data_IF_915134702540
#
_entry.id   IF_915134702540
#
_cell.length_a   1.000
_cell.length_b   1.000
_cell.length_c   1.000
_cell.angle_alpha   90.00
_cell.angle_beta   90.00
_cell.angle_gamma   90.00
#
_symmetry.space_group_name_H-M   'P 1'
#
loop_
_entity.id
_entity.type
_entity.pdbx_description
1 polymer ?
#
# COMPACT_ATOMS: atom_id res chain seq x y z
N UNK A 1 -14.29 16.36 1.40
CA UNK A 1 -14.17 17.80 0.95
C UNK A 1 -13.38 18.57 0.64
N UNK A 2 -11.95 18.49 1.38
CA UNK A 2 -11.09 19.07 0.75
C UNK A 2 -10.27 18.49 -0.75
N UNK A 3 -10.58 17.18 -0.65
CA UNK A 3 -9.88 16.54 -1.99
C UNK A 3 -10.65 16.37 -3.16
N UNK A 4 -12.03 16.83 -3.00
CA UNK A 4 -13.56 16.66 -3.63
C UNK A 4 -13.15 17.92 -5.00
N UNK A 5 -12.93 18.95 -4.50
CA UNK A 5 -12.92 20.38 -5.10
C UNK A 5 -11.11 19.56 -6.50
N UNK A 6 -10.56 19.52 -5.69
CA UNK A 6 -9.14 19.32 -6.10
C UNK A 6 -9.43 17.58 -7.67
N UNK A 7 -10.44 16.80 -7.13
CA UNK A 7 -10.88 15.94 -8.28
C UNK A 7 -11.58 16.45 -9.41
N UNK A 8 -12.23 17.03 -8.78
CA UNK A 8 -13.05 18.08 -9.66
C UNK A 8 -12.23 18.82 -11.02
N UNK A 9 -11.67 19.51 -10.41
CA UNK A 9 -10.65 20.42 -11.35
C UNK A 9 -9.31 19.38 -12.21
N UNK A 10 -9.27 17.93 -11.95
CA UNK A 10 -8.59 17.37 -12.71
C UNK A 10 -9.24 16.50 -13.37
N UNK A 11 -10.84 16.47 -13.43
CA UNK A 11 -11.31 15.66 -14.32
C UNK A 11 -11.31 14.36 -13.48
N UNK A 12 -11.09 13.99 -12.55
CA UNK A 12 -10.84 12.52 -12.08
C UNK A 12 -12.23 12.26 -11.95
N UNK A 13 -12.52 10.92 -12.28
CA UNK A 13 -13.84 9.86 -11.82
C UNK A 13 -13.52 9.56 -10.66
N UNK A 14 -14.22 9.90 -9.33
CA UNK A 14 -14.29 9.24 -8.22
C UNK A 14 -14.93 7.70 -8.61
N UNK A 15 -15.45 7.28 -9.29
CA UNK A 15 -15.82 6.00 -9.99
C UNK A 15 -14.80 5.18 -10.74
N UNK A 16 -14.06 4.39 -9.94
CA UNK A 16 -13.94 3.24 -10.17
C UNK A 16 -13.08 2.79 -11.57
N UNK A 17 -12.24 3.74 -12.05
CA UNK A 17 -11.34 2.81 -13.17
C UNK A 17 -10.34 2.52 -12.44
N UNK A 18 -10.20 1.47 -12.06
CA UNK A 18 -9.52 0.35 -11.53
C UNK A 18 -9.02 -0.54 -12.45
N UNK A 19 -9.45 -0.46 -13.64
CA UNK A 19 -9.05 -1.62 -14.45
C UNK A 19 -7.59 -2.05 -15.07
N UNK A 20 -6.59 -1.21 -14.77
CA UNK A 20 -5.30 -1.09 -15.43
C UNK A 20 -4.17 -0.50 -14.60
N UNK A 21 -4.34 0.10 -13.48
CA UNK A 21 -3.49 0.23 -12.33
C UNK A 21 -2.69 -0.86 -11.49
N UNK A 22 -1.20 -0.17 -12.34
CA UNK A 22 -0.09 -1.24 -11.40
C UNK A 22 -0.06 -1.17 -9.59
N UNK A 23 -0.25 -2.52 -8.65
CA UNK A 23 -0.65 -2.10 -7.72
C UNK A 23 0.70 -1.39 -7.39
N UNK A 24 -0.11 -0.86 -6.01
CA UNK A 24 1.28 -0.07 -5.44
C UNK A 24 1.42 -0.55 -4.21
N UNK A 25 2.51 -1.13 -3.89
CA UNK A 25 3.18 -1.45 -2.24
C UNK A 25 3.59 -0.39 -1.46
N UNK A 26 3.14 -1.12 -0.18
CA UNK A 26 3.85 -0.44 1.09
C UNK A 26 5.31 -0.41 0.92
N UNK A 27 6.41 1.05 1.14
CA UNK A 27 7.53 0.94 1.11
C UNK A 27 7.93 2.50 1.45
N UNK A 28 8.88 2.10 2.75
CA UNK A 28 9.03 3.53 3.24
C UNK A 28 10.66 3.37 3.20
N UNK A 29 11.23 3.51 2.06
CA UNK A 29 12.60 3.03 2.13
C UNK A 29 13.56 3.16 0.36
N UNK A 30 12.90 2.98 -0.23
CA UNK A 30 13.05 3.03 -1.82
C UNK A 30 12.27 3.86 -2.11
N UNK A 31 13.21 4.79 -3.09
CA UNK A 31 12.67 6.08 -3.84
C UNK A 31 10.86 5.93 -4.16
N UNK A 32 10.77 6.89 -4.28
CA UNK A 32 9.47 7.42 -4.89
C UNK A 32 9.26 6.70 -5.71
N UNK A 33 7.76 6.28 -6.03
CA UNK A 33 7.60 5.51 -7.36
C UNK A 33 7.93 6.49 -8.74
N UNK A 34 9.37 5.17 -9.17
CA UNK A 34 9.47 6.22 -10.52
C UNK A 34 8.54 6.53 -11.28
N UNK A 35 8.80 8.04 -11.50
CA UNK A 35 8.21 8.34 -12.52
C UNK A 35 8.29 8.10 -13.79
N UNK A 36 8.90 7.17 -14.19
CA UNK A 36 9.86 6.26 -15.55
C UNK A 36 8.96 5.39 -16.09
N UNK A 37 8.09 4.82 -15.42
CA UNK A 37 6.70 3.92 -15.14
C UNK A 37 5.94 4.46 -16.50
N UNK A 38 5.90 4.92 -17.55
CA UNK A 38 4.73 4.83 -18.50
C UNK A 38 3.84 4.72 -19.27
N UNK A 39 3.14 3.65 -17.74
CA UNK A 39 2.14 2.75 -17.92
C UNK A 39 1.86 2.50 -16.38
N UNK A 40 1.69 3.59 -16.17
CA UNK A 40 0.79 3.88 -14.66
C UNK A 40 -0.12 5.47 -15.31
N UNK A 41 -1.55 4.87 -15.58
CA UNK A 41 -1.90 5.70 -15.57
C UNK A 41 -2.69 6.79 -14.17
N UNK A 42 -2.18 6.38 -13.67
CA UNK A 42 -2.55 7.55 -12.08
C UNK A 42 -2.33 8.41 -12.06
N UNK A 43 -3.41 9.62 -12.47
CA UNK A 43 -3.03 11.09 -12.37
C UNK A 43 -3.01 11.64 -10.78
N UNK A 44 -3.09 10.98 -10.08
CA UNK A 44 -2.65 11.60 -8.85
C UNK A 44 -2.00 9.99 -7.91
N UNK A 45 -1.24 10.48 -6.84
CA UNK A 45 -0.90 9.51 -5.74
C UNK A 45 -2.23 8.97 -4.33
N UNK A 46 -2.90 9.83 -4.49
CA UNK A 46 -3.91 9.93 -3.78
C UNK A 46 -5.64 9.33 -4.02
N UNK A 47 -6.05 8.60 -3.47
CA UNK A 47 -7.02 7.70 -3.96
C UNK A 47 -8.30 7.61 -2.43
N UNK A 48 -9.63 7.69 -2.57
CA UNK A 48 -10.44 7.34 -1.79
C UNK A 48 -9.98 5.64 -0.69
N UNK A 49 -9.60 5.76 0.27
CA UNK A 49 -9.60 4.72 0.88
C UNK A 49 -10.57 3.83 1.02
N UNK A 50 -10.49 2.32 0.54
CA UNK A 50 -12.07 1.41 -0.01
C UNK A 50 -12.33 1.39 1.77
N UNK A 51 -11.55 1.06 2.69
CA UNK A 51 -12.07 0.72 4.46
C UNK A 51 -12.38 2.37 5.09
N UNK A 52 -11.60 3.26 4.89
CA UNK A 52 -12.26 4.10 5.60
C UNK A 52 -13.15 5.40 4.72
N UNK A 53 -12.93 5.29 3.68
CA UNK A 53 -13.55 6.09 2.56
C UNK A 53 -12.74 7.71 2.60
N UNK A 54 -11.43 8.02 3.28
CA UNK A 54 -11.12 8.87 3.21
C UNK A 54 -9.60 9.20 1.94
N UNK A 55 -9.57 9.99 1.48
CA UNK A 55 -8.39 10.59 0.18
C UNK A 55 -6.97 10.37 1.13
N UNK A 56 -6.40 9.28 1.49
CA UNK A 56 -4.60 8.73 1.66
C UNK A 56 -4.24 7.83 0.49
N UNK A 57 -2.87 8.18 0.79
CA UNK A 57 -1.73 6.83 -0.32
C UNK A 57 -2.63 4.81 0.75
N UNK A 58 -3.24 5.00 -0.66
CA UNK A 58 -3.94 3.17 -0.71
C UNK A 58 -2.82 2.21 -1.42
N UNK A 59 -2.22 1.14 -0.42
CA UNK A 59 -1.84 0.62 -0.48
C UNK A 59 -2.51 -1.37 -1.03
N UNK A 60 -1.91 -1.64 -2.23
CA UNK A 60 -1.72 -2.83 -2.10
C UNK A 60 -1.31 -4.22 -1.71
N UNK A 61 -1.41 -5.48 -1.28
CA UNK A 61 -0.69 -6.50 -0.46
C UNK A 61 0.40 -7.10 -1.73
N UNK A 62 1.50 -7.51 -1.46
CA UNK A 62 2.24 -8.39 -2.12
C UNK A 62 2.53 -9.79 -1.91
N UNK A 63 1.63 -9.85 -0.62
CA UNK A 63 1.40 -10.99 -0.43
C UNK A 63 0.29 -12.24 -1.37
N UNK A 64 0.83 -12.87 -2.01
CA UNK A 64 -0.05 -13.77 -3.06
C UNK A 64 -1.46 -14.56 -1.92
N UNK A 65 -0.75 -14.72 -0.69
CA UNK A 65 -1.85 -15.29 0.48
C UNK A 65 -3.04 -14.42 0.62
N UNK A 66 -2.75 -13.48 0.23
CA UNK A 66 -3.69 -11.81 0.44
C UNK A 66 -4.43 -11.96 -0.49
N UNK A 67 -4.14 -12.26 -1.62
CA UNK A 67 -4.70 -12.27 -2.99
C UNK A 67 -6.43 -13.04 -2.74
N UNK A 68 -7.52 -12.47 -2.48
CA UNK A 68 -8.19 -13.79 -2.01
C UNK A 68 -9.10 -14.29 -3.16
N UNK A 69 -9.96 -15.30 -3.03
CA UNK A 69 -10.11 -16.79 -3.44
C UNK A 69 -11.38 -15.90 -4.77
N UNK A 70 -11.48 -14.95 -4.66
CA UNK A 70 -12.83 -14.83 -5.50
C UNK A 70 -12.16 -13.33 -6.53
N UNK A 71 -12.42 -12.97 -7.71
CA UNK A 71 -11.88 -11.87 -8.12
C UNK A 71 -12.73 -10.91 -7.64
N UNK A 72 -11.72 -9.71 -7.39
CA UNK A 72 -12.59 -8.53 -6.36
C UNK A 72 -12.02 -8.86 -5.16
N UNK A 73 -11.45 -9.50 -4.35
CA UNK A 73 -11.54 -9.57 -3.02
C UNK A 73 -10.41 -8.47 -2.58
N UNK A 74 -10.92 -7.30 -2.35
CA UNK A 74 -10.16 -5.45 -1.96
C UNK A 74 -10.12 -6.09 -0.84
N UNK A 75 -9.56 -7.10 -0.06
CA UNK A 75 -9.58 -7.55 1.14
C UNK A 75 -8.38 -6.35 1.96
N UNK A 76 -7.29 -6.30 1.05
CA UNK A 76 -5.28 -6.28 1.55
C UNK A 76 -5.45 -4.73 1.05
N UNK A 77 -6.68 -4.18 0.20
CA UNK A 77 -5.97 -2.95 -0.63
C UNK A 77 -6.62 -1.83 0.36
N UNK A 78 -6.00 -1.08 1.38
CA UNK A 78 -6.19 0.25 1.95
C UNK A 78 -5.15 0.83 2.52
N UNK A 79 -5.33 1.96 3.05
CA UNK A 79 -4.35 2.99 3.84
C UNK A 79 -3.73 2.52 4.65
N UNK A 80 -2.48 2.96 5.31
CA UNK A 80 -1.23 2.63 6.42
C UNK A 80 -1.93 2.38 7.99
N UNK A 81 -2.97 3.52 7.54
CA UNK A 81 -3.82 3.48 9.02
C UNK A 81 -4.66 2.72 9.37
N UNK A 82 -5.51 1.87 7.59
CA UNK A 82 -6.70 0.82 8.13
C UNK A 82 -6.12 -0.92 8.20
N UNK A 83 -4.44 -0.94 7.57
CA UNK A 83 -4.06 -1.70 7.75
C UNK A 83 -2.87 -1.59 8.06
N UNK A 84 -2.32 -2.41 8.68
CA UNK A 84 -0.94 -2.01 9.11
C UNK A 84 -0.02 -2.93 8.48
N UNK A 85 1.34 -2.61 7.93
CA UNK A 85 2.19 -3.45 7.08
C UNK A 85 3.21 -3.51 7.65
N UNK A 86 4.13 -4.52 7.13
CA UNK A 86 5.52 -4.44 7.27
C UNK A 86 6.40 -3.71 6.41
N UNK A 87 7.18 -2.49 7.27
CA UNK A 87 7.49 -1.86 6.75
C UNK A 87 9.13 -2.45 5.97
N UNK A 88 9.72 -4.06 5.67
CA UNK A 88 10.45 -4.24 4.56
C UNK A 88 9.90 -4.73 3.72
N UNK A 89 8.92 -5.62 3.93
CA UNK A 89 8.16 -6.22 2.50
C UNK A 89 7.20 -6.06 1.89
N UNK A 90 6.43 -4.90 3.61
CA UNK A 90 4.95 -4.25 2.37
C UNK A 90 3.52 -5.32 2.71
N UNK A 91 3.58 -6.40 3.45
CA UNK A 91 2.61 -7.31 3.78
C UNK A 91 2.00 -6.76 4.78
N UNK A 92 0.38 -7.45 4.36
CA UNK A 92 -0.34 -6.97 5.55
C UNK A 92 0.18 -7.34 6.58
N UNK A 93 0.01 -6.91 8.06
CA UNK A 93 0.02 -7.47 9.77
C UNK A 93 -1.06 -7.90 10.06
N UNK A 94 -1.36 -9.11 10.23
CA UNK A 94 -2.74 -9.50 10.51
C UNK A 94 -2.47 -9.84 12.22
N UNK A 95 -2.83 -9.22 12.99
CA UNK A 95 -2.92 -9.93 14.59
C UNK A 95 -1.74 -10.80 14.91
N UNK A 96 -0.71 -11.29 14.40
CA UNK A 96 0.70 -12.21 14.67
C UNK A 96 1.73 -11.42 15.00
N UNK A 97 2.26 -12.17 15.72
CA UNK A 97 4.12 -11.22 16.39
C UNK A 97 4.41 -10.57 15.02
N UNK A 98 4.43 -9.32 15.52
CA UNK A 98 5.40 -7.99 14.94
C UNK A 98 6.18 -7.47 15.96
N UNK A 99 7.31 -7.42 15.35
CA UNK A 99 8.08 -5.92 16.23
C UNK A 99 7.61 -4.44 15.83
N UNK A 100 8.00 -3.29 17.04
CA UNK A 100 7.60 -2.59 16.58
C UNK A 100 8.89 -1.89 16.53
N UNK A 101 9.74 -1.05 15.60
CA UNK A 101 10.96 -0.60 15.34
C UNK A 101 10.93 1.18 15.85
N UNK A 102 11.93 1.41 16.63
CA UNK A 102 12.28 2.69 17.37
C UNK A 102 11.94 3.98 16.78
N UNK A 103 11.16 3.61 14.80
CA UNK A 103 10.28 4.72 14.08
C UNK A 103 8.87 4.90 14.20
N UNK A 104 8.42 3.87 15.70
CA UNK A 104 7.06 3.05 15.02
C UNK A 104 6.74 2.17 13.87
N UNK A 105 7.89 1.73 13.14
CA UNK A 105 7.55 1.25 12.20
C UNK A 105 7.20 -0.35 12.44
N UNK A 106 6.23 -0.96 11.91
CA UNK A 106 6.02 -2.68 11.74
C UNK A 106 6.83 -3.61 11.14
N UNK A 107 7.70 -4.63 11.62
CA UNK A 107 8.26 -5.76 10.83
C UNK A 107 7.13 -6.55 11.09
N UNK A 108 7.30 -7.41 10.11
CA UNK A 108 6.47 -9.12 10.42
C UNK A 108 8.11 -9.82 11.28
N UNK A 109 7.19 -10.90 11.66
CA UNK A 109 8.21 -11.98 12.08
C UNK A 109 9.22 -12.55 11.14
N UNK A 110 8.63 -12.25 9.89
CA UNK A 110 9.89 -12.87 9.18
C UNK A 110 11.38 -12.14 8.94
N UNK A 111 10.54 -10.90 9.15
CA UNK A 111 11.49 -9.70 8.04
C UNK A 111 12.33 -9.24 9.71
N UNK A 112 12.08 -9.26 11.14
CA UNK A 112 12.62 -8.47 12.12
C UNK A 112 13.58 -10.14 12.50
N UNK A 113 14.06 -11.40 11.88
CA UNK A 113 14.80 -12.14 12.15
C UNK A 113 16.23 -11.37 11.44
N UNK A 114 17.15 -11.51 12.27
CA UNK A 114 18.49 -11.21 12.29
C UNK A 114 19.00 -11.45 10.40
N UNK A 115 19.36 -10.93 9.63
CA UNK A 115 20.06 -11.60 8.60
C UNK A 115 21.34 -12.81 9.00
N UNK A 116 21.36 -13.39 8.33
CA UNK A 116 23.14 -14.30 8.93
C UNK A 116 24.31 -13.17 8.28
N UNK A 117 24.44 -13.17 8.87
CA UNK A 117 25.89 -12.39 9.00
C UNK A 117 26.77 -12.62 7.97
N UNK A 118 27.16 -11.97 6.84
CA UNK A 118 27.98 -12.31 5.88
C UNK A 118 28.89 -13.10 6.71
N UNK A 119 30.07 -13.75 6.36
CA UNK A 119 31.55 -13.76 6.95
C UNK A 119 32.13 -12.56 6.38
N UNK A 120 32.72 -12.01 7.19
CA UNK A 120 33.61 -10.90 6.75
C UNK A 120 34.76 -10.98 5.86
#
# INVERSE_FOLDING_TARGET
HHYDELFELLDIDNNGEQSNKKPRFYHRGESCVSCDDDDDDRVLDIEMCPKCQNSRLVYDCPAEDCKGKEEGSEECRACSLCIQRCFHCGRCINDSEYEETFCLEFLCSDCSKPSPKLPL
#
